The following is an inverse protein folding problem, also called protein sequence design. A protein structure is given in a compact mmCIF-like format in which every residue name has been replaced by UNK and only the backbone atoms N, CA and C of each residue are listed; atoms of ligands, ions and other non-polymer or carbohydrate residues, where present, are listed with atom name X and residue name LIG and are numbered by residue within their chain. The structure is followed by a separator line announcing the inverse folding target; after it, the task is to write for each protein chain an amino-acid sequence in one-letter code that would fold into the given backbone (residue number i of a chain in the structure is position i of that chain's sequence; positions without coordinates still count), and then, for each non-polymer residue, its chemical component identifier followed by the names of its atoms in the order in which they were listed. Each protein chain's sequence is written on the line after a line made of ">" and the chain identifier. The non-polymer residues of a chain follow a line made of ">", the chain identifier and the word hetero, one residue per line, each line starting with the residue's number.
data_IF_257852378731
#
_entry.id   IF_257852378731
#
_cell.length_a   1.000
_cell.length_b   1.000
_cell.length_c   1.000
_cell.angle_alpha   90.00
_cell.angle_beta   90.00
_cell.angle_gamma   90.00
#
_symmetry.space_group_name_H-M   'P 1'
#
loop_
_entity.id
_entity.type
_entity.pdbx_description
1 polymer ?
#
# COMPACT_ATOMS: atom_id res chain seq x y z
N UNK A 1 -11.44 3.19 46.40
CA UNK A 1 -10.17 3.17 45.56
C UNK A 1 -10.85 2.61 44.31
N UNK A 2 -11.15 3.70 42.92
CA UNK A 2 -11.27 2.75 41.84
C UNK A 2 -9.93 2.10 41.36
N UNK A 3 -9.96 1.35 41.00
CA UNK A 3 -9.17 0.73 39.78
C UNK A 3 -9.11 1.58 38.67
N UNK A 4 -8.56 1.85 38.02
CA UNK A 4 -8.61 1.89 36.21
C UNK A 4 -8.55 0.81 35.49
N UNK A 5 -9.49 0.54 35.06
CA UNK A 5 -9.51 -0.83 33.97
C UNK A 5 -8.50 -0.38 32.99
N UNK A 6 -7.79 -1.29 32.61
CA UNK A 6 -6.81 -1.01 31.69
C UNK A 6 -7.50 -1.34 30.92
N UNK A 7 -7.22 0.01 29.74
CA UNK A 7 -7.90 -0.42 28.11
C UNK A 7 -7.83 -1.92 27.79
N UNK A 8 -9.15 -1.78 27.44
CA UNK A 8 -9.72 -3.68 26.89
C UNK A 8 -8.20 -3.15 25.29
N UNK A 9 -7.54 -4.28 25.62
CA UNK A 9 -6.43 -4.34 24.14
C UNK A 9 -7.38 -4.52 22.86
N UNK A 10 -8.28 -3.86 22.33
CA UNK A 10 -9.30 -4.34 21.12
C UNK A 10 -8.63 -5.13 19.98
N UNK A 11 -9.51 -6.22 20.16
CA UNK A 11 -8.71 -6.98 18.59
C UNK A 11 -8.76 -6.21 17.76
N UNK A 12 -7.20 -6.77 17.44
CA UNK A 12 -6.47 -5.89 16.11
C UNK A 12 -7.53 -6.22 14.80
N UNK A 13 -7.94 -4.82 14.22
CA UNK A 13 -8.30 -4.59 12.78
C UNK A 13 -8.33 -5.54 12.14
N UNK A 14 -9.19 -6.36 11.50
CA UNK A 14 -9.01 -7.62 10.04
C UNK A 14 -7.83 -6.25 9.29
N UNK A 15 -7.17 -7.13 8.86
CA UNK A 15 -5.77 -6.94 7.65
C UNK A 15 -6.60 -6.82 6.24
N UNK A 16 -7.19 -6.20 5.66
CA UNK A 16 -8.13 -5.86 4.33
C UNK A 16 -7.09 -6.23 3.15
N UNK A 17 -5.81 -5.86 2.92
CA UNK A 17 -4.64 -6.16 1.99
C UNK A 17 -3.07 -6.28 2.79
N UNK A 18 -2.54 -7.01 2.24
CA UNK A 18 -1.04 -7.03 2.34
C UNK A 18 -0.70 -7.01 1.13
N UNK A 19 1.06 -6.63 1.07
CA UNK A 19 1.54 -5.88 0.06
C UNK A 19 3.06 -6.40 0.16
N UNK A 20 4.00 -6.58 -0.81
CA UNK A 20 5.62 -6.59 -0.07
C UNK A 20 6.19 -5.75 -1.41
N UNK A 21 7.41 -4.81 -1.05
CA UNK A 21 7.58 -3.50 -1.87
C UNK A 21 9.05 -4.00 -1.27
N UNK A 22 10.00 -4.07 -2.63
CA UNK A 22 10.89 -4.01 -2.23
C UNK A 22 11.63 -2.44 -2.49
N UNK A 23 13.01 -1.93 -2.08
CA UNK A 23 13.44 -0.63 -1.58
C UNK A 23 13.63 -0.11 -3.17
N UNK A 24 13.40 -0.39 -4.17
CA UNK A 24 13.44 0.04 -5.90
C UNK A 24 11.62 0.43 -5.76
N UNK A 25 11.65 -0.42 -5.43
CA UNK A 25 9.67 0.19 -5.71
C UNK A 25 9.42 1.30 -5.13
N UNK A 26 9.94 1.57 -3.60
CA UNK A 26 9.75 2.45 -2.91
C UNK A 26 10.10 3.87 -3.35
N UNK A 27 11.56 3.45 -3.52
CA UNK A 27 12.35 4.64 -4.40
C UNK A 27 11.47 5.32 -6.03
N UNK A 28 10.88 4.34 -6.52
CA UNK A 28 10.04 4.89 -7.76
C UNK A 28 8.91 5.37 -7.40
N UNK A 29 8.17 4.95 -6.28
CA UNK A 29 7.02 5.39 -5.43
C UNK A 29 7.63 6.76 -5.05
N UNK A 30 8.05 7.16 -4.88
CA UNK A 30 8.69 8.66 -4.40
C UNK A 30 9.03 9.66 -5.14
N UNK A 31 9.28 9.12 -6.19
CA UNK A 31 9.75 10.06 -7.37
C UNK A 31 8.47 10.44 -8.00
N UNK A 32 7.57 9.73 -8.07
CA UNK A 32 6.08 9.68 -8.69
C UNK A 32 5.68 10.26 -7.84
N UNK A 33 5.26 10.69 -6.19
CA UNK A 33 4.60 11.61 -5.30
C UNK A 33 5.26 12.37 -5.59
N UNK A 34 6.31 12.76 -5.93
CA UNK A 34 7.47 14.26 -5.64
C UNK A 34 6.80 15.21 -7.74
N UNK A 35 6.85 14.40 -8.04
CA UNK A 35 6.52 14.51 -9.36
C UNK A 35 4.78 15.20 -10.03
N UNK A 36 4.16 14.46 -8.89
CA UNK A 36 2.70 13.85 -9.61
C UNK A 36 1.60 14.18 -8.70
N UNK A 37 1.81 14.68 -7.62
CA UNK A 37 0.98 14.21 -5.94
C UNK A 37 1.14 15.44 -4.91
N UNK A 38 1.23 16.58 -5.64
CA UNK A 38 1.08 17.98 -4.57
C UNK A 38 0.36 17.89 -3.81
N UNK A 39 0.45 17.24 -2.76
CA UNK A 39 -0.63 17.01 -1.95
C UNK A 39 -1.98 16.10 -2.15
N UNK A 40 -1.88 15.30 -3.35
CA UNK A 40 -3.00 14.66 -3.71
C UNK A 40 -2.46 13.23 -3.00
N UNK A 41 -3.54 11.88 -2.08
CA UNK A 41 -3.15 10.87 -2.67
C UNK A 41 -3.00 10.21 -3.92
N UNK A 42 -1.97 9.23 -4.30
CA UNK A 42 -2.04 8.59 -5.55
C UNK A 42 -2.53 7.33 -4.91
N UNK A 43 -3.25 6.74 -5.62
CA UNK A 43 -3.88 5.44 -5.78
C UNK A 43 -2.81 3.92 -6.29
N UNK A 44 -3.02 3.29 -4.98
CA UNK A 44 -1.91 2.47 -5.92
C UNK A 44 -2.63 0.86 -6.56
N UNK A 45 -2.18 0.51 -7.63
CA UNK A 45 -2.99 -0.65 -8.55
C UNK A 45 -2.04 -1.64 -8.47
N UNK A 46 -2.56 -3.06 -7.88
CA UNK A 46 -1.54 -3.96 -7.98
C UNK A 46 -2.37 -5.25 -9.37
N UNK A 47 -1.99 -5.68 -9.96
CA UNK A 47 -2.23 -6.36 -11.05
C UNK A 47 -1.44 -8.17 -11.19
N UNK A 48 -1.37 -8.47 -11.96
CA UNK A 48 -0.83 -10.27 -11.77
C UNK A 48 0.31 -9.67 -12.52
N UNK A 49 1.69 -9.55 -11.43
CA UNK A 49 2.97 -9.20 -11.79
C UNK A 49 3.23 -7.97 -11.83
N UNK A 50 1.98 -6.84 -11.85
CA UNK A 50 2.51 -5.80 -11.78
C UNK A 50 2.17 -4.42 -10.34
N UNK A 51 2.84 -3.32 -10.59
CA UNK A 51 2.44 -2.60 -9.42
C UNK A 51 2.13 -1.20 -10.02
N UNK A 52 1.88 -0.53 -9.94
CA UNK A 52 1.64 0.85 -10.67
C UNK A 52 0.65 2.08 -9.36
N UNK A 53 1.35 2.98 -9.67
CA UNK A 53 0.96 4.41 -9.53
C UNK A 53 0.03 4.88 -10.53
N UNK A 54 -1.38 5.35 -9.79
CA UNK A 54 -2.37 6.23 -10.56
C UNK A 54 -2.59 7.84 -10.04
N UNK A 55 -1.87 8.61 -10.49
CA UNK A 55 -1.84 9.98 -10.35
C UNK A 55 -3.34 10.50 -10.35
N UNK A 56 -4.18 12.02 -10.23
CA UNK A 56 -4.85 12.74 -9.71
C UNK A 56 -5.44 12.54 -11.45
N UNK A 57 -5.20 12.79 -12.13
CA UNK A 57 -5.14 12.69 -13.66
C UNK A 57 -5.97 11.51 -13.79
N UNK A 58 -5.27 10.37 -13.59
CA UNK A 58 -5.35 9.16 -14.51
C UNK A 58 -4.50 8.46 -14.81
N UNK A 59 -3.24 8.88 -15.05
CA UNK A 59 -2.07 8.53 -15.23
C UNK A 59 -1.31 7.45 -14.30
N UNK A 60 -1.34 6.11 -15.28
CA UNK A 60 -0.46 4.86 -14.72
C UNK A 60 0.94 5.29 -14.76
N UNK A 61 1.83 4.80 -13.49
CA UNK A 61 3.14 5.39 -13.61
C UNK A 61 3.83 3.79 -13.19
N UNK A 62 4.37 2.85 -13.92
CA UNK A 62 5.11 2.21 -12.99
C UNK A 62 6.09 1.95 -12.27
N UNK A 63 5.66 1.15 -10.89
CA UNK A 63 6.19 1.04 -9.95
C UNK A 63 7.47 -0.04 -9.79
N UNK A 64 6.82 -1.22 -10.42
CA UNK A 64 7.71 -2.45 -10.79
C UNK A 64 6.86 -3.59 -10.61
N UNK A 65 7.32 -4.79 -10.91
CA UNK A 65 6.89 -5.86 -10.85
C UNK A 65 7.00 -6.42 -9.66
N UNK A 66 5.71 -7.28 -9.57
CA UNK A 66 5.40 -8.16 -8.20
C UNK A 66 5.48 -9.87 -8.94
N UNK A 67 6.17 -10.31 -8.02
CA UNK A 67 6.35 -11.90 -8.63
C UNK A 67 5.26 -12.62 -7.08
N UNK A 68 4.28 -12.44 -7.07
CA UNK A 68 3.28 -12.24 -6.43
C UNK A 68 3.54 -13.95 -6.93
N UNK A 69 3.44 -15.49 -5.88
CA UNK A 69 2.89 -16.99 -5.93
C UNK A 69 1.19 -16.60 -6.12
N UNK A 70 0.91 -17.80 -6.56
CA UNK A 70 -0.54 -17.61 -7.19
C UNK A 70 -1.34 -17.46 -6.00
N UNK A 71 -2.06 -16.61 -5.34
CA UNK A 71 -3.15 -16.86 -3.73
C UNK A 71 -3.18 -18.43 -3.66
N UNK A 72 -2.59 -18.81 -2.49
CA UNK A 72 -3.06 -20.04 -2.13
C UNK A 72 -4.40 -19.96 -1.55
N UNK A 73 -5.17 -20.37 -1.82
CA UNK A 73 -6.49 -20.27 -1.49
C UNK A 73 -5.96 -21.28 0.13
N UNK A 74 -6.69 -21.04 1.06
CA UNK A 74 -6.64 -21.14 2.36
C UNK A 74 -7.44 -22.86 2.78
#
# INVERSE_FOLDING_TARGET
>A
MIHPTAPECGEPSPVLARASFTLAMLQNLVVIFEAAAENHPIVIEMTAGEVWAVTPDGTRLSIGVTTLPPPTDA
#
